data_IF_352676609234
#
_entry.id   IF_352676609234
#
_cell.length_a   1.000
_cell.length_b   1.000
_cell.length_c   1.000
_cell.angle_alpha   90.00
_cell.angle_beta   90.00
_cell.angle_gamma   90.00
#
_symmetry.space_group_name_H-M   'P 1'
#
loop_
_entity.id
_entity.type
_entity.pdbx_description
1 polymer ?
#
# COMPACT_ATOMS: atom_id res chain seq x y z
N UNK A 1 -37.84 7.80 -0.55
CA UNK A 1 -37.94 7.20 1.12
C UNK A 1 -37.11 6.45 1.64
N UNK A 2 -36.72 5.83 2.64
CA UNK A 2 -35.90 4.97 3.22
C UNK A 2 -37.01 3.96 3.75
N UNK A 3 -37.66 4.91 4.77
CA UNK A 3 -38.67 4.14 5.75
C UNK A 3 -40.11 3.32 4.59
N UNK A 4 -40.30 4.14 3.73
CA UNK A 4 -41.31 3.64 2.74
C UNK A 4 -40.71 2.16 2.07
N UNK A 5 -39.70 2.14 1.59
CA UNK A 5 -38.76 0.98 1.13
C UNK A 5 -38.65 0.36 1.70
N UNK A 6 -38.87 0.18 3.07
CA UNK A 6 -38.55 -1.11 4.16
C UNK A 6 -39.39 -1.58 4.66
N UNK A 7 -40.68 -0.68 5.22
CA UNK A 7 -41.91 -1.23 5.41
C UNK A 7 -43.30 -1.38 4.69
N UNK A 8 -42.88 -1.21 3.29
CA UNK A 8 -43.83 -1.60 2.56
C UNK A 8 -43.40 -3.20 2.09
N UNK A 9 -44.90 -3.66 2.31
CA UNK A 9 -44.47 -5.20 1.90
C UNK A 9 -44.01 -5.29 0.65
N UNK A 10 -44.53 -4.56 -0.60
CA UNK A 10 -44.21 -4.46 -2.07
C UNK A 10 -43.05 -4.38 -2.38
N UNK A 11 -42.36 -3.42 -1.80
CA UNK A 11 -40.85 -3.31 -1.81
C UNK A 11 -39.48 -4.11 -0.57
N UNK A 12 -40.33 -4.75 0.66
CA UNK A 12 -39.33 -5.51 1.19
C UNK A 12 -38.91 -6.43 0.63
N UNK A 13 -39.97 -7.26 -0.49
CA UNK A 13 -40.11 -8.84 -0.55
C UNK A 13 -40.02 -9.25 -2.16
N UNK A 14 -39.60 -8.35 -3.01
CA UNK A 14 -39.27 -8.72 -4.51
C UNK A 14 -37.89 -7.88 -4.89
N UNK A 15 -37.95 -8.31 -5.90
CA UNK A 15 -36.67 -7.88 -6.86
C UNK A 15 -36.47 -6.16 -6.61
N UNK A 16 -34.98 -5.57 -6.30
CA UNK A 16 -35.08 -4.49 -6.01
C UNK A 16 -34.90 -3.69 -7.36
N UNK A 17 -34.23 -2.64 -7.65
CA UNK A 17 -33.94 -1.75 -8.36
C UNK A 17 -35.32 -0.78 -9.01
N UNK A 18 -36.20 -0.54 -7.63
CA UNK A 18 -37.16 0.43 -7.98
C UNK A 18 -36.75 2.07 -7.63
N UNK A 19 -36.85 3.11 -8.20
CA UNK A 19 -36.80 4.38 -8.02
C UNK A 19 -37.89 4.76 -7.03
N UNK A 20 -37.69 4.88 -6.01
CA UNK A 20 -38.51 5.46 -4.93
C UNK A 20 -38.38 7.16 -4.88
N UNK A 21 -38.94 7.94 -5.17
CA UNK A 21 -38.64 9.38 -4.80
C UNK A 21 -40.14 9.92 -4.18
N UNK A 22 -39.80 10.55 -3.12
CA UNK A 22 -41.44 11.34 -2.58
C UNK A 22 -42.80 10.28 -1.95
N UNK A 23 -42.00 9.35 -1.83
CA UNK A 23 -42.95 8.31 -1.49
C UNK A 23 -43.81 7.31 -2.49
N UNK A 24 -43.19 7.74 -3.73
CA UNK A 24 -43.98 6.84 -4.59
C UNK A 24 -43.07 6.24 -6.04
N UNK A 25 -42.81 5.37 -6.16
CA UNK A 25 -42.38 4.42 -7.65
C UNK A 25 -41.94 5.63 -8.69
N UNK A 26 -40.88 5.80 -9.33
CA UNK A 26 -41.13 6.58 -10.60
C UNK A 26 -39.98 5.68 -11.53
N UNK A 27 -40.30 6.00 -12.80
CA UNK A 27 -39.79 5.76 -13.88
C UNK A 27 -37.86 6.52 -13.55
N UNK A 28 -37.48 6.20 -14.18
CA UNK A 28 -35.95 6.59 -14.54
C UNK A 28 -36.02 7.70 -15.30
N UNK A 29 -35.41 8.79 -15.65
CA UNK A 29 -35.72 9.94 -16.64
C UNK A 29 -34.62 9.07 -18.09
N UNK A 30 -33.42 8.62 -17.23
CA UNK A 30 -32.35 8.16 -18.80
C UNK A 30 -32.71 6.79 -18.60
N UNK A 31 -33.01 6.37 -19.69
CA UNK A 31 -33.45 5.36 -20.19
C UNK A 31 -32.25 4.06 -20.15
N UNK A 32 -31.20 4.44 -20.36
CA UNK A 32 -29.84 3.80 -20.34
C UNK A 32 -29.37 3.25 -18.94
N UNK A 33 -30.26 3.91 -18.34
CA UNK A 33 -30.06 3.19 -16.59
C UNK A 33 -30.74 1.74 -16.48
N UNK A 34 -31.84 1.57 -17.33
CA UNK A 34 -32.78 0.19 -17.06
C UNK A 34 -31.96 -1.03 -18.30
N UNK A 35 -31.40 -0.30 -19.09
CA UNK A 35 -30.61 -0.92 -20.27
C UNK A 35 -29.25 -2.00 -19.53
N UNK A 36 -29.59 -3.47 -19.26
CA UNK A 36 -29.05 -4.16 -18.75
C UNK A 36 -27.33 -4.76 -19.30
N UNK A 37 -27.71 -4.21 -20.34
CA UNK A 37 -26.28 -4.40 -21.66
C UNK A 37 -25.22 -3.00 -20.84
N UNK A 38 -25.62 -2.00 -21.19
CA UNK A 38 -25.28 -0.40 -20.07
C UNK A 38 -24.85 -1.09 -18.88
N UNK A 39 -25.54 -1.25 -17.96
CA UNK A 39 -25.09 -1.98 -16.61
C UNK A 39 -23.90 -2.68 -15.85
N UNK A 40 -24.06 -3.59 -17.61
CA UNK A 40 -23.28 -4.47 -17.40
C UNK A 40 -21.86 -4.08 -17.46
N UNK A 41 -21.58 -3.51 -18.93
CA UNK A 41 -20.27 -2.47 -19.38
C UNK A 41 -19.62 -1.95 -18.09
N UNK A 42 -20.61 -1.14 -17.13
CA UNK A 42 -20.36 -0.02 -16.60
C UNK A 42 -19.89 -0.68 -15.35
N UNK A 43 -20.37 -2.34 -14.72
CA UNK A 43 -20.26 -2.88 -14.13
C UNK A 43 -18.52 -3.08 -14.04
N UNK A 44 -18.12 -4.05 -15.28
CA UNK A 44 -17.31 -4.59 -15.74
C UNK A 44 -16.29 -3.54 -15.63
N UNK A 45 -16.07 -2.46 -16.06
CA UNK A 45 -15.71 -1.39 -16.17
C UNK A 45 -15.11 -0.71 -15.31
N UNK A 46 -16.03 -0.61 -13.75
CA UNK A 46 -15.53 -0.18 -12.39
C UNK A 46 -14.94 -1.30 -12.10
N UNK A 47 -14.80 -2.52 -12.18
CA UNK A 47 -14.49 -3.56 -11.78
C UNK A 47 -12.98 -3.79 -11.75
N UNK A 48 -12.50 -3.76 -13.47
CA UNK A 48 -11.09 -3.18 -14.01
C UNK A 48 -10.52 -2.23 -13.24
N UNK A 49 -11.29 -1.29 -12.98
CA UNK A 49 -10.78 0.19 -12.39
C UNK A 49 -10.25 -0.09 -11.02
N UNK A 50 -11.04 -1.00 -10.41
CA UNK A 50 -10.99 -1.46 -8.87
C UNK A 50 -10.10 -2.04 -9.07
N UNK A 51 -9.38 -3.13 -9.75
CA UNK A 51 -8.56 -3.91 -9.63
C UNK A 51 -7.18 -3.58 -10.29
N UNK A 52 -7.01 -2.35 -11.21
CA UNK A 52 -6.16 -1.83 -11.15
C UNK A 52 -5.92 -0.92 -10.49
N UNK A 53 -6.55 -0.34 -9.53
CA UNK A 53 -5.74 0.81 -8.53
C UNK A 53 -5.26 -0.29 -7.34
N UNK A 54 -5.71 -1.27 -6.73
CA UNK A 54 -5.35 -1.94 -5.97
C UNK A 54 -4.00 -2.81 -6.57
N UNK A 55 -4.01 -3.50 -7.47
CA UNK A 55 -2.47 -3.53 -7.96
C UNK A 55 -1.23 -2.17 -8.03
N UNK A 56 -2.09 -1.10 -8.51
CA UNK A 56 -1.08 -0.62 -7.96
C UNK A 56 -0.72 0.34 -7.27
N UNK A 57 -1.57 0.33 -5.87
CA UNK A 57 -1.12 0.28 -4.98
C UNK A 57 -0.58 -0.73 -3.97
N UNK A 58 -0.53 -1.69 -4.38
CA UNK A 58 0.00 -3.18 -3.95
C UNK A 58 1.43 -2.33 -4.18
N UNK A 59 1.81 -2.82 -5.61
CA UNK A 59 3.41 -2.02 -5.98
C UNK A 59 4.00 -0.92 -5.50
N UNK A 60 3.10 -0.21 -5.25
CA UNK A 60 3.57 1.50 -4.48
C UNK A 60 4.13 1.14 -3.15
N UNK A 61 2.86 0.28 -2.28
CA UNK A 61 3.81 0.05 -1.02
C UNK A 61 4.34 -0.59 -0.50
N UNK A 62 4.36 -2.12 -1.90
CA UNK A 62 6.08 -2.92 -2.04
C UNK A 62 7.65 -2.22 -1.75
N UNK A 63 7.36 -1.37 -3.17
CA UNK A 63 8.25 -0.52 -3.96
C UNK A 63 8.86 0.57 -2.10
N UNK A 64 8.23 1.24 -1.59
CA UNK A 64 8.19 1.98 -0.38
C UNK A 64 9.08 1.00 1.08
N UNK A 65 8.35 -0.46 1.09
CA UNK A 65 8.82 -0.81 1.91
C UNK A 65 10.47 -1.48 1.57
N UNK A 66 10.66 -1.67 0.35
CA UNK A 66 11.99 -2.19 0.14
C UNK A 66 12.93 -1.29 0.01
N UNK A 67 12.71 0.25 -0.53
CA UNK A 67 13.12 1.04 -0.24
C UNK A 67 13.72 1.77 1.08
N UNK A 68 12.66 1.67 2.00
CA UNK A 68 12.77 1.54 3.01
C UNK A 68 13.76 0.60 3.84
N UNK A 69 13.75 -0.56 3.09
CA UNK A 69 15.22 -1.73 4.10
C UNK A 69 16.07 -1.59 3.39
N UNK A 70 16.46 -1.21 2.05
CA UNK A 70 17.69 -1.06 1.60
C UNK A 70 18.73 0.21 2.13
N UNK A 71 17.71 1.04 2.89
CA UNK A 71 18.06 2.19 3.60
C UNK A 71 18.90 2.34 4.64
N UNK A 72 18.12 1.11 5.33
CA UNK A 72 18.37 0.14 7.06
C UNK A 72 19.64 -0.45 6.62
N UNK A 73 19.68 -1.65 5.75
CA UNK A 73 21.03 -1.85 5.51
C UNK A 73 21.98 -1.44 5.19
N UNK A 74 21.85 -0.36 4.04
CA UNK A 74 23.16 0.58 3.74
C UNK A 74 23.50 1.00 5.26
N UNK A 75 22.84 1.77 5.91
CA UNK A 75 23.15 2.60 7.02
C UNK A 75 23.78 1.71 7.64
N UNK A 76 23.24 0.40 8.33
CA UNK A 76 23.88 -0.51 8.89
C UNK A 76 25.47 -1.33 8.14
N UNK A 77 25.41 -1.44 7.32
CA UNK A 77 26.88 -1.98 6.44
C UNK A 77 27.78 -0.49 6.37
N UNK A 78 27.43 0.81 6.60
CA UNK A 78 28.35 1.72 6.41
C UNK A 78 28.62 2.32 8.26
N UNK A 79 27.85 1.69 8.72
CA UNK A 79 28.43 1.60 10.36
C UNK A 79 29.49 0.56 10.62
N UNK A 80 28.99 -0.48 10.07
CA UNK A 80 30.11 -1.73 10.59
C UNK A 80 31.10 -1.52 9.78
N UNK A 81 31.59 -0.74 8.83
CA UNK A 81 32.53 -0.49 7.95
C UNK A 81 33.25 0.26 7.95
N UNK A 82 32.63 1.33 9.15
CA UNK A 82 33.45 2.41 9.77
C UNK A 82 34.08 1.64 11.02
N UNK A 83 33.46 0.62 11.76
CA UNK A 83 33.90 0.39 13.21
C UNK A 83 34.80 -0.44 12.96
N UNK A 84 34.83 -1.44 11.87
CA UNK A 84 35.92 -2.25 11.16
C UNK A 84 37.16 -0.55 10.68
N UNK A 85 37.12 -0.06 10.35
CA UNK A 85 38.33 0.25 9.49
C UNK A 85 38.55 1.42 11.21
N UNK A 86 38.08 1.65 12.48
CA UNK A 86 37.87 2.12 13.29
C UNK A 86 39.29 0.88 13.75
N UNK A 87 39.10 -0.09 14.10
CA UNK A 87 39.70 -1.58 14.74
C UNK A 87 40.99 -1.79 14.02
N UNK A 88 40.82 -1.38 12.41
CA UNK A 88 42.27 -1.92 11.47
C UNK A 88 42.83 -0.68 12.33
N UNK A 89 42.75 0.45 12.26
CA UNK A 89 43.19 1.73 12.23
C UNK A 89 44.37 1.76 13.33
N UNK A 90 43.08 1.24 14.48
CA UNK A 90 44.00 1.42 15.66
C UNK A 90 45.33 0.42 15.81
N UNK A 91 44.87 -1.06 14.83
CA UNK A 91 46.17 -2.12 15.14
C UNK A 91 47.30 -1.11 14.33
N UNK A 92 47.26 -0.49 13.32
CA UNK A 92 48.33 0.15 12.68
C UNK A 92 49.11 1.17 13.75
N UNK A 93 48.46 1.63 14.57
CA UNK A 93 49.22 2.60 15.47
C UNK A 93 49.37 2.10 16.76
N UNK A 94 49.55 0.34 17.24
CA UNK A 94 50.41 -0.24 17.94
C UNK A 94 51.85 -0.50 17.92
N UNK A 95 52.22 1.37 17.95
CA UNK A 95 54.40 1.12 18.21
C UNK A 95 54.22 0.16 19.16
N UNK A 96 54.59 -0.35 20.03
CA UNK A 96 55.02 -0.83 21.20
C UNK A 96 56.05 -0.08 21.86
N UNK A 97 55.77 0.83 22.73
CA UNK A 97 56.33 1.36 23.65
C UNK A 97 57.16 0.29 24.38
N UNK A 98 58.27 -0.06 24.56
CA UNK A 98 59.11 0.00 25.23
C UNK A 98 59.83 -1.70 25.33
N UNK A 99 60.23 -2.13 24.32
CA UNK A 99 61.37 -2.71 24.71
C UNK A 99 62.53 -3.17 24.04
N UNK A 100 63.69 -1.99 24.17
CA UNK A 100 64.81 -2.37 23.79
C UNK A 100 65.79 -2.71 25.27
N UNK A 101 65.83 -3.30 25.90
CA UNK A 101 66.97 -4.06 26.75
C UNK A 101 68.14 -3.83 26.09
N UNK A 102 69.06 -3.42 26.54
CA UNK A 102 70.69 -3.73 26.40
C UNK A 102 71.27 -4.08 25.23
N UNK A 103 72.23 -3.52 24.40
CA UNK A 103 73.83 -3.70 24.38
C UNK A 103 74.38 -2.83 24.41
N UNK A 104 75.46 -2.87 25.53
CA UNK A 104 76.60 -1.67 25.37
C UNK A 104 78.04 -2.49 24.57
N UNK A 105 78.32 -1.87 24.08
CA UNK A 105 79.79 -1.23 23.66
C UNK A 105 80.04 -0.34 23.24
#
# INVERSE_FOLDING_TARGET
SFLHAVMDSDYGRGEGGKLLKECKARTYLRKEVEDEAVQKQLWEYSEQMVQEAEKRGALERAKLKRDEKEKVEEVEAEAELRDYKEKVGKKAGVKQEGSRRSRKS
#
